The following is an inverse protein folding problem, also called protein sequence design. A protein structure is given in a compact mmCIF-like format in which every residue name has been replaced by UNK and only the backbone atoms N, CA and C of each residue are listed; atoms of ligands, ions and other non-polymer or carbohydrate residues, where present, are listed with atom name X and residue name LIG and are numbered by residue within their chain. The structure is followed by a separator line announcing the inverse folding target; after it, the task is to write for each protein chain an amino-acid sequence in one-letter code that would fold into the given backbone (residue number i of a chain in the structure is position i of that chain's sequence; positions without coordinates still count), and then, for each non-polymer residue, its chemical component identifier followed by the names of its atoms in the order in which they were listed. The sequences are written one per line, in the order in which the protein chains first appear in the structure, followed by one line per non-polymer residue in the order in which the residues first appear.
data_IF_957517376639
#
_entry.id   IF_957517376639
#
_cell.length_a   1.000
_cell.length_b   1.000
_cell.length_c   1.000
_cell.angle_alpha   90.00
_cell.angle_beta   90.00
_cell.angle_gamma   90.00
#
_symmetry.space_group_name_H-M   'P 1'
#
loop_
_entity.id
_entity.type
_entity.pdbx_description
1 polymer ?
#
# COMPACT_ATOMS: atom_id res chain seq x y z
N UNK A 1 -5.61 -7.57 -22.43
CA UNK A 1 -5.41 -6.85 -21.30
C UNK A 1 -3.70 -6.25 -21.28
N UNK A 2 -3.89 -5.62 -22.38
CA UNK A 2 -2.35 -4.64 -22.77
C UNK A 2 -2.86 -3.61 -22.87
N UNK A 3 -2.50 -2.35 -22.85
CA UNK A 3 -2.67 -1.11 -23.24
C UNK A 3 -1.56 -0.20 -22.92
N UNK A 4 -0.78 0.25 -23.95
CA UNK A 4 0.08 1.29 -23.96
C UNK A 4 -0.53 2.58 -23.71
N UNK A 5 0.45 3.76 -23.41
CA UNK A 5 0.17 5.09 -23.01
C UNK A 5 -1.44 5.61 -24.07
N UNK A 6 -1.19 5.55 -25.17
CA UNK A 6 -2.16 6.40 -26.45
C UNK A 6 -3.64 6.04 -25.62
N UNK A 7 -3.60 4.23 -25.92
CA UNK A 7 -4.98 3.73 -25.69
C UNK A 7 -5.96 4.54 -24.24
N UNK A 8 -5.22 5.56 -23.19
CA UNK A 8 -5.83 5.48 -22.24
C UNK A 8 -6.02 5.14 -21.13
N UNK A 9 -6.34 4.90 -20.01
CA UNK A 9 -6.86 4.25 -19.04
C UNK A 9 -5.50 4.35 -18.12
N UNK A 10 -5.75 3.63 -17.10
CA UNK A 10 -4.91 3.11 -16.28
C UNK A 10 -4.01 1.90 -16.05
N UNK A 11 -4.28 0.77 -16.96
CA UNK A 11 -3.69 -0.82 -16.66
C UNK A 11 -2.20 -0.70 -16.51
N UNK A 12 -1.69 -1.57 -16.53
CA UNK A 12 -0.09 -2.00 -15.96
C UNK A 12 0.80 -0.75 -16.13
N UNK A 13 1.45 0.06 -14.73
CA UNK A 13 2.19 1.43 -15.33
C UNK A 13 3.50 0.99 -15.68
N UNK A 14 3.90 -0.45 -15.79
CA UNK A 14 4.59 -0.38 -15.77
C UNK A 14 5.16 -1.43 -17.01
N UNK A 15 4.43 -1.50 -17.61
CA UNK A 15 4.22 -1.86 -19.38
C UNK A 15 4.24 -0.45 -19.90
N UNK A 16 3.73 0.70 -19.68
CA UNK A 16 4.09 1.90 -19.83
C UNK A 16 5.21 2.21 -19.60
N UNK A 17 5.85 2.09 -19.16
CA UNK A 17 7.29 2.15 -18.97
C UNK A 17 8.04 1.83 -19.70
N UNK A 18 7.93 0.17 -19.67
CA UNK A 18 9.04 -0.55 -20.25
C UNK A 18 8.23 -1.02 -21.62
N UNK A 19 7.81 -1.17 -21.99
CA UNK A 19 6.84 -1.48 -23.57
C UNK A 19 7.63 -2.82 -23.57
N UNK A 20 8.22 -3.52 -22.30
CA UNK A 20 8.23 -5.13 -22.71
C UNK A 20 6.79 -6.14 -22.05
N UNK A 21 6.65 -6.63 -22.95
CA UNK A 21 5.57 -8.02 -22.97
C UNK A 21 5.08 -8.43 -21.46
N UNK A 22 6.31 -9.05 -20.78
CA UNK A 22 5.87 -9.59 -19.28
C UNK A 22 5.42 -8.73 -18.78
N UNK A 23 5.72 -7.25 -18.64
CA UNK A 23 4.52 -5.95 -17.58
C UNK A 23 3.29 -6.17 -17.82
N UNK A 24 3.04 -6.99 -18.96
CA UNK A 24 1.77 -6.42 -19.07
C UNK A 24 0.70 -7.15 -18.19
N UNK A 25 -0.56 -7.29 -17.75
CA UNK A 25 -1.53 -7.92 -17.12
C UNK A 25 -1.73 -9.33 -17.40
N UNK A 26 -1.97 -9.15 -19.12
CA UNK A 26 -2.10 -10.51 -19.30
C UNK A 26 -0.79 -11.22 -19.65
N UNK A 27 0.47 -10.84 -19.24
CA UNK A 27 1.93 -11.73 -19.45
C UNK A 27 2.00 -12.36 -17.65
N UNK A 28 1.56 -11.69 -16.89
CA UNK A 28 1.67 -11.72 -15.05
C UNK A 28 0.31 -13.00 -15.13
N UNK A 29 -0.84 -13.03 -15.83
CA UNK A 29 -2.06 -14.10 -15.87
C UNK A 29 -1.30 -15.10 -16.25
N UNK A 30 -1.23 -15.32 -17.73
CA UNK A 30 -0.63 -16.78 -18.15
C UNK A 30 0.51 -17.07 -17.44
N UNK A 31 1.71 -16.36 -17.13
CA UNK A 31 3.29 -17.00 -16.62
C UNK A 31 2.80 -17.66 -15.04
N UNK A 32 1.21 -16.65 -14.42
CA UNK A 32 0.90 -17.62 -13.16
C UNK A 32 0.28 -18.75 -13.31
N UNK A 33 -0.68 -18.57 -14.71
CA UNK A 33 -1.35 -19.65 -15.06
C UNK A 33 -0.31 -21.45 -15.41
N UNK A 34 0.38 -20.98 -16.16
CA UNK A 34 1.54 -21.63 -16.95
C UNK A 34 2.39 -22.08 -15.92
N UNK A 35 2.82 -21.62 -14.77
CA UNK A 35 3.60 -22.16 -13.42
C UNK A 35 2.76 -22.73 -12.83
N UNK A 36 1.46 -22.72 -12.70
CA UNK A 36 0.32 -23.41 -11.64
C UNK A 36 -0.07 -24.86 -12.56
N UNK A 37 -0.06 -24.64 -13.80
CA UNK A 37 -0.09 -25.57 -14.35
C UNK A 37 0.58 -27.42 -15.15
N UNK A 38 1.73 -26.26 -15.04
CA UNK A 38 2.99 -27.32 -15.56
C UNK A 38 3.80 -27.63 -14.65
N UNK A 39 4.02 -26.66 -13.60
CA UNK A 39 4.95 -27.11 -11.91
C UNK A 39 4.54 -28.15 -11.29
N UNK A 40 5.39 -29.37 -11.09
CA UNK A 40 4.55 -30.53 -10.54
C UNK A 40 5.76 -30.54 -8.91
N UNK A 41 6.52 -29.42 -8.79
CA UNK A 41 6.83 -29.46 -7.68
C UNK A 41 5.38 -28.86 -6.02
N UNK A 42 5.96 -29.40 -5.14
CA UNK A 42 4.82 -29.59 -4.02
C UNK A 42 4.78 -28.16 -4.06
N UNK A 43 5.52 -26.96 -4.02
CA UNK A 43 5.35 -25.61 -3.80
C UNK A 43 5.55 -25.13 -5.35
N UNK A 44 3.93 -24.88 -6.27
CA UNK A 44 4.05 -24.68 -7.32
C UNK A 44 4.93 -22.64 -7.63
N UNK A 45 4.57 -22.41 -6.56
CA UNK A 45 4.93 -20.86 -6.33
C UNK A 45 6.54 -20.90 -6.50
N UNK A 46 7.44 -21.27 -6.15
CA UNK A 46 8.65 -21.26 -5.91
C UNK A 46 9.30 -21.29 -7.50
N UNK A 47 9.07 -20.32 -8.35
CA UNK A 47 9.43 -19.93 -9.15
C UNK A 47 10.44 -18.33 -9.77
N UNK A 48 11.47 -18.65 -9.91
CA UNK A 48 11.93 -17.21 -9.93
C UNK A 48 11.29 -16.25 -11.73
N UNK A 49 11.11 -17.14 -12.49
CA UNK A 49 10.64 -16.63 -13.54
C UNK A 49 9.18 -15.83 -13.37
N UNK A 50 8.50 -16.36 -12.11
CA UNK A 50 7.65 -16.00 -11.84
C UNK A 50 7.35 -14.49 -11.05
N UNK A 51 8.27 -14.67 -10.12
CA UNK A 51 9.27 -13.48 -9.28
C UNK A 51 9.42 -12.43 -9.95
N UNK A 52 10.20 -12.65 -11.14
CA UNK A 52 10.98 -11.82 -12.28
C UNK A 52 9.49 -10.95 -13.03
N UNK A 53 8.26 -11.83 -13.57
CA UNK A 53 7.38 -11.15 -14.32
C UNK A 53 6.46 -10.54 -12.90
N UNK A 54 6.22 -10.31 -11.74
CA UNK A 54 5.71 -9.85 -10.96
C UNK A 54 6.17 -8.73 -10.07
N UNK A 55 7.69 -8.82 -10.31
CA UNK A 55 8.79 -7.69 -9.57
C UNK A 55 8.16 -6.48 -10.02
N UNK A 56 8.42 -5.63 -10.94
CA UNK A 56 7.84 -4.36 -11.04
C UNK A 56 6.32 -3.94 -11.42
N UNK A 57 5.40 -5.15 -10.65
CA UNK A 57 4.31 -4.71 -10.35
C UNK A 57 4.02 -3.77 -9.32
N UNK A 58 2.96 -2.94 -9.65
CA UNK A 58 3.24 -2.23 -8.33
C UNK A 58 1.63 -2.58 -7.21
N UNK A 59 1.14 -3.29 -7.77
CA UNK A 59 -0.14 -3.78 -7.05
C UNK A 59 -1.24 -2.89 -6.90
N UNK A 60 -1.41 -2.11 -7.76
CA UNK A 60 -2.12 -0.33 -7.71
C UNK A 60 -4.10 -1.13 -8.45
N UNK A 61 -3.80 -2.34 -8.57
CA UNK A 61 -5.47 -2.70 -8.74
C UNK A 61 -6.00 -2.24 -10.17
N UNK A 62 -5.58 -1.46 -11.19
CA UNK A 62 -6.19 -0.93 -12.06
C UNK A 62 -6.51 -2.28 -13.07
N UNK A 63 -5.60 -3.35 -12.87
CA UNK A 63 -6.17 -4.22 -13.99
C UNK A 63 -7.57 -5.29 -13.55
N UNK A 64 -7.83 -4.80 -12.60
CA UNK A 64 -9.00 -5.29 -11.98
C UNK A 64 -10.31 -5.30 -12.60
N UNK A 65 -10.12 -3.47 -12.63
CA UNK A 65 -11.55 -3.09 -13.18
C UNK A 65 -11.39 -2.93 -14.59
N UNK A 66 -9.62 -2.61 -15.29
CA UNK A 66 -10.15 -2.48 -16.58
C UNK A 66 -9.89 -3.62 -17.83
N UNK A 67 -8.82 -5.13 -16.90
CA UNK A 67 -8.84 -6.13 -17.91
C UNK A 67 -10.57 -6.60 -18.44
N UNK A 68 -11.23 -7.11 -19.45
CA UNK A 68 -11.90 -7.15 -19.70
C UNK A 68 -12.57 -8.42 -19.34
N UNK A 69 -11.76 -9.23 -18.78
CA UNK A 69 -11.65 -10.90 -18.52
C UNK A 69 -11.17 -10.62 -16.51
N UNK A 70 -11.94 -9.43 -16.10
CA UNK A 70 -10.96 -8.63 -14.73
C UNK A 70 -10.28 -9.38 -13.70
N UNK A 71 -9.19 -9.62 -14.49
CA UNK A 71 -7.31 -10.05 -13.49
C UNK A 71 -7.30 -9.22 -12.58
N UNK A 72 -7.32 -10.15 -11.73
CA UNK A 72 -6.34 -9.03 -9.88
C UNK A 72 -5.08 -9.58 -10.21
N UNK A 73 -4.81 -9.22 -10.73
CA UNK A 73 -2.83 -9.25 -10.64
C UNK A 73 -2.60 -8.77 -9.62
N UNK A 74 -3.18 -7.92 -8.56
CA UNK A 74 -2.67 -7.23 -7.11
C UNK A 74 -3.11 -8.24 -6.06
N UNK A 75 -4.04 -9.18 -6.36
CA UNK A 75 -4.22 -10.32 -5.45
C UNK A 75 -3.67 -11.48 -5.66
N UNK A 76 -3.31 -11.54 -6.95
CA UNK A 76 -2.58 -12.82 -7.51
C UNK A 76 -0.85 -12.21 -7.23
N UNK A 77 -0.38 -11.50 -7.07
CA UNK A 77 0.77 -11.21 -6.83
C UNK A 77 1.01 -11.09 -5.48
N UNK A 78 0.10 -11.08 -4.58
CA UNK A 78 0.12 -11.18 -2.99
C UNK A 78 0.39 -12.09 -2.13
N UNK A 79 -0.41 -13.30 -3.14
CA UNK A 79 -0.35 -14.89 -2.80
C UNK A 79 0.93 -15.49 -3.31
N UNK A 80 1.25 -15.12 -4.78
CA UNK A 80 2.70 -15.72 -5.02
C UNK A 80 3.81 -14.99 -3.93
N UNK A 81 4.13 -13.88 -3.71
CA UNK A 81 4.29 -13.58 -3.14
C UNK A 81 4.42 -13.89 -1.02
N UNK A 82 3.39 -14.37 -1.00
CA UNK A 82 3.70 -14.96 0.37
C UNK A 82 3.97 -16.25 0.20
N UNK A 83 3.14 -17.02 -0.69
CA UNK A 83 4.06 -18.50 -1.08
C UNK A 83 5.44 -18.49 -1.10
N UNK A 84 6.05 -17.76 -2.38
CA UNK A 84 7.48 -17.70 -2.52
C UNK A 84 8.20 -17.58 -1.22
N UNK A 85 7.91 -16.48 -0.17
CA UNK A 85 8.64 -16.28 1.09
C UNK A 85 8.68 -17.16 1.80
N UNK A 86 7.37 -17.93 2.01
CA UNK A 86 7.55 -18.70 3.15
C UNK A 86 8.41 -19.97 2.61
N UNK A 87 8.66 -19.99 1.64
CA UNK A 87 10.30 -21.09 1.30
C UNK A 87 11.24 -20.54 1.27
N UNK A 88 11.52 -19.20 0.58
CA UNK A 88 12.59 -18.78 0.32
C UNK A 88 13.22 -17.47 1.60
N UNK A 89 12.08 -17.43 2.45
CA UNK A 89 12.60 -16.36 4.01
C UNK A 89 12.00 -15.00 3.09
N UNK A 90 12.06 -14.18 4.24
CA UNK A 90 11.49 -12.69 3.61
C UNK A 90 12.67 -11.54 4.31
N UNK A 91 13.17 -11.15 2.92
CA UNK A 91 14.31 -10.06 2.70
C UNK A 91 14.22 -8.79 3.61
N UNK A 92 15.49 -8.82 4.12
CA UNK A 92 15.75 -7.34 5.29
C UNK A 92 14.29 -6.28 4.32
N UNK A 93 15.19 -6.32 3.04
CA UNK A 93 14.20 -4.78 2.46
C UNK A 93 12.78 -5.08 2.31
N UNK A 94 12.26 -6.20 1.80
CA UNK A 94 11.01 -6.31 2.11
C UNK A 94 10.18 -6.55 3.98
N UNK A 95 10.47 -6.89 4.85
CA UNK A 95 10.40 -6.36 6.17
C UNK A 95 10.73 -5.65 6.44
N UNK A 96 11.27 -4.05 5.73
CA UNK A 96 11.40 -2.54 6.09
C UNK A 96 10.46 -1.80 5.67
N UNK A 97 10.26 -1.97 4.53
CA UNK A 97 9.19 -1.70 3.62
C UNK A 97 7.15 -1.97 4.40
N UNK A 98 7.41 -3.35 4.39
CA UNK A 98 6.16 -3.86 5.41
C UNK A 98 5.77 -3.27 7.04
N UNK A 99 6.50 -3.71 7.26
CA UNK A 99 6.75 -2.57 8.96
C UNK A 99 7.14 -1.10 8.71
N UNK A 100 6.45 -0.42 7.52
CA UNK A 100 6.98 1.33 7.30
C UNK A 100 6.34 2.05 8.40
N UNK A 101 5.01 1.26 9.36
CA UNK A 101 4.54 2.23 10.38
C UNK A 101 5.20 1.97 11.31
N UNK A 102 5.29 0.59 11.67
CA UNK A 102 6.36 0.43 12.87
C UNK A 102 7.42 1.59 12.83
N UNK A 103 8.44 2.00 11.94
CA UNK A 103 9.77 3.01 11.63
C UNK A 103 9.40 4.09 11.78
N UNK A 104 7.80 4.37 11.01
CA UNK A 104 7.59 6.24 10.63
C UNK A 104 6.53 6.37 12.63
N UNK A 105 6.26 5.30 13.27
CA UNK A 105 6.11 5.75 14.55
C UNK A 105 7.15 6.09 14.99
N UNK A 106 8.83 5.81 14.87
CA UNK A 106 10.24 6.19 15.95
C UNK A 106 9.90 7.02 15.33
N UNK A 107 10.08 7.33 14.06
CA UNK A 107 10.66 8.51 13.00
C UNK A 107 10.45 9.72 13.64
N UNK A 108 8.76 9.72 13.55
CA UNK A 108 8.32 11.06 13.68
C UNK A 108 8.13 11.49 14.90
N UNK A 109 9.20 10.96 16.26
CA UNK A 109 9.57 11.49 17.65
C UNK A 109 10.72 12.82 17.06
N UNK A 110 11.60 12.15 15.93
CA UNK A 110 12.33 13.78 15.50
C UNK A 110 12.43 13.28 14.13
N UNK A 111 10.95 13.81 13.36
CA UNK A 111 11.26 13.79 11.89
C UNK A 111 12.30 14.65 11.17
N UNK A 112 12.57 15.79 11.79
CA UNK A 112 13.82 16.68 11.16
C UNK A 112 14.88 15.86 10.97
N UNK A 113 15.28 15.02 11.94
CA UNK A 113 16.52 14.42 12.21
C UNK A 113 16.44 13.34 11.32
N UNK A 114 15.02 11.96 11.28
CA UNK A 114 14.55 10.87 10.72
C UNK A 114 14.89 11.56 8.48
N UNK A 115 14.53 12.64 8.79
CA UNK A 115 13.96 13.13 6.85
C UNK A 115 15.65 13.61 6.66
N UNK A 116 16.54 13.76 7.41
CA UNK A 116 18.05 14.50 7.38
C UNK A 116 18.34 12.91 6.72
N UNK A 117 18.69 12.07 7.25
CA UNK A 117 18.99 10.92 7.44
C UNK A 117 18.94 10.13 6.33
N UNK A 118 17.22 9.99 5.96
CA UNK A 118 16.96 9.03 5.29
C UNK A 118 16.98 9.64 3.77
N UNK A 119 17.39 11.04 3.73
CA UNK A 119 17.79 11.57 1.97
C UNK A 119 19.29 11.74 1.89
N UNK A 120 20.15 10.65 2.58
CA UNK A 120 21.46 10.49 2.63
C UNK A 120 21.54 9.28 1.30
N UNK A 121 22.56 9.54 0.88
CA UNK A 121 22.60 8.33 -0.07
C UNK A 121 23.17 7.06 0.60
N UNK A 122 23.41 7.11 1.58
CA UNK A 122 24.24 5.89 2.46
C UNK A 122 22.79 5.32 3.00
N UNK A 123 21.67 5.67 3.44
CA UNK A 123 20.82 5.37 3.78
C UNK A 123 20.17 5.03 2.69
N UNK A 124 19.55 5.63 1.38
CA UNK A 124 18.65 5.05 0.11
C UNK A 124 19.71 3.85 0.00
N UNK A 125 20.64 3.68 0.02
CA UNK A 125 21.97 2.32 -0.58
C UNK A 125 21.02 1.34 0.41
N UNK A 126 21.05 1.39 2.04
CA UNK A 126 20.85 0.68 2.59
C UNK A 126 19.49 0.14 2.58
N UNK A 127 18.78 1.18 2.40
CA UNK A 127 16.78 0.82 2.37
C UNK A 127 16.99 0.37 0.95
N UNK A 128 17.82 0.28 -0.16
CA UNK A 128 17.54 -0.37 -1.70
C UNK A 128 16.96 0.28 -2.73
N UNK A 129 17.16 1.98 -1.94
CA UNK A 129 15.97 3.39 -3.03
C UNK A 129 16.95 3.57 -3.94
N UNK A 130 16.64 3.89 -4.90
CA UNK A 130 17.66 4.25 -6.14
C UNK A 130 18.12 5.57 -5.55
N UNK A 131 18.98 5.86 -6.05
CA UNK A 131 19.89 7.48 -5.83
C UNK A 131 18.99 8.84 -6.01
N UNK A 132 18.44 8.43 -7.38
CA UNK A 132 17.87 9.57 -7.38
C UNK A 132 16.49 9.77 -7.18
N UNK A 133 15.78 8.59 -6.69
CA UNK A 133 14.80 8.70 -5.81
C UNK A 133 14.47 9.66 -4.90
N UNK A 134 13.36 10.60 -4.49
CA UNK A 134 13.03 10.99 -3.26
C UNK A 134 12.32 10.32 -1.81
N UNK A 135 12.87 10.03 -1.37
CA UNK A 135 12.39 9.54 -0.04
C UNK A 135 11.19 10.02 0.39
N UNK A 136 9.53 9.93 0.85
CA UNK A 136 8.87 10.65 1.23
C UNK A 136 9.29 11.11 2.80
N UNK A 137 8.67 12.32 2.89
CA UNK A 137 9.48 13.27 4.31
C UNK A 137 8.23 12.62 5.30
N UNK A 138 8.92 12.15 6.27
CA UNK A 138 7.76 12.43 7.86
C UNK A 138 7.31 14.16 8.03
N UNK A 139 5.78 14.10 8.05
CA UNK A 139 5.50 15.03 8.69
C UNK A 139 6.22 15.81 10.17
N UNK A 140 5.98 17.10 10.56
CA UNK A 140 6.35 17.46 12.09
C UNK A 140 5.41 16.98 12.42
N UNK A 141 4.39 16.69 12.39
CA UNK A 141 3.53 15.96 13.29
C UNK A 141 2.28 15.63 12.45
N UNK A 142 2.27 14.74 12.90
CA UNK A 142 1.02 13.54 12.79
C UNK A 142 0.08 14.16 12.54
N UNK A 143 -0.92 13.20 11.27
CA UNK A 143 -2.30 14.08 11.39
C UNK A 143 -3.01 13.62 12.75
N UNK A 144 -3.22 12.26 13.09
CA UNK A 144 -3.47 12.25 14.60
C UNK A 144 -3.72 12.90 15.55
N UNK A 145 -2.15 13.35 15.65
CA UNK A 145 -2.03 14.28 16.88
C UNK A 145 -1.98 15.36 16.93
N UNK A 146 -2.35 16.01 14.94
CA UNK A 146 -2.92 17.05 14.95
C UNK A 146 -4.57 17.51 14.92
N UNK A 147 -5.21 16.42 14.54
CA UNK A 147 -6.39 16.54 14.94
C UNK A 147 -6.80 16.36 16.40
N UNK A 148 -6.27 16.05 17.15
CA UNK A 148 -6.54 15.90 18.80
C UNK A 148 -6.35 17.40 19.28
N UNK A 149 -6.17 17.88 18.69
CA UNK A 149 -5.86 19.80 19.20
C UNK A 149 -7.17 20.58 18.39
N UNK A 150 -7.79 19.63 17.66
CA UNK A 150 -9.22 20.67 17.06
C UNK A 150 -10.09 20.71 17.89
N UNK A 151 -10.95 21.91 17.91
CA UNK A 151 -11.97 22.01 18.67
C UNK A 151 -13.11 20.87 18.39
N UNK A 152 -14.06 20.51 18.99
CA UNK A 152 -15.01 19.56 19.25
C UNK A 152 -16.02 20.48 17.95
N UNK A 153 -16.65 19.68 16.73
CA UNK A 153 -17.02 20.41 15.76
C UNK A 153 -18.85 20.37 16.51
N UNK A 154 -19.18 21.24 16.32
CA UNK A 154 -21.11 21.26 16.18
C UNK A 154 -22.15 20.71 15.86
N UNK A 155 -21.40 20.17 14.19
CA UNK A 155 -22.10 19.44 13.43
C UNK A 155 -22.55 18.27 13.98
N UNK A 156 -23.81 17.85 13.39
CA UNK A 156 -24.50 16.89 13.81
C UNK A 156 -24.35 15.87 12.62
N UNK A 157 -23.75 15.76 11.42
CA UNK A 157 -23.83 14.64 10.59
C UNK A 157 -22.17 14.58 10.32
N UNK A 158 -22.00 13.01 10.92
CA UNK A 158 -20.96 12.94 11.28
C UNK A 158 -20.61 11.60 9.85
N UNK A 159 -19.09 11.93 9.27
CA UNK A 159 -18.06 11.58 8.64
C UNK A 159 -16.88 10.69 9.17
N UNK A 160 -16.89 9.75 8.95
CA UNK A 160 -15.33 9.24 9.40
C UNK A 160 -14.02 8.67 8.70
N UNK A 161 -13.40 9.32 9.07
CA UNK A 161 -12.37 9.26 8.26
C UNK A 161 -10.81 8.64 8.50
N UNK A 162 -11.09 7.16 7.50
CA UNK A 162 -9.83 6.19 8.12
C UNK A 162 -8.79 7.03 7.78
N UNK A 163 -7.53 6.85 9.19
CA UNK A 163 -6.42 8.29 8.75
C UNK A 163 -5.92 6.75 8.55
N UNK A 164 -5.37 6.27 7.38
CA UNK A 164 -4.49 5.65 6.88
C UNK A 164 -2.71 6.04 7.37
N UNK A 165 -1.63 5.07 7.31
CA UNK A 165 -0.54 5.17 7.20
C UNK A 165 0.31 6.52 6.32
N UNK A 166 -0.10 6.81 5.29
CA UNK A 166 0.44 7.92 4.57
C UNK A 166 0.21 8.74 4.54
N UNK A 167 -0.98 9.01 4.48
CA UNK A 167 -2.15 10.59 5.30
C UNK A 167 -1.33 11.02 6.64
N UNK A 168 -1.67 9.81 7.34
CA UNK A 168 -1.11 9.95 9.05
C UNK A 168 0.53 10.65 9.53
N UNK A 169 1.13 9.86 8.22
CA UNK A 169 2.41 10.33 8.40
C UNK A 169 3.76 11.46 7.36
N UNK A 170 2.71 11.49 6.59
CA UNK A 170 3.25 12.01 5.19
C UNK A 170 2.25 13.13 4.61
N UNK A 171 1.25 12.62 4.46
CA UNK A 171 0.20 13.77 3.43
C UNK A 171 -0.45 14.45 4.83
N UNK A 172 0.08 14.72 5.39
CA UNK A 172 -0.56 15.18 6.47
C UNK A 172 -1.56 16.23 6.43
N UNK A 173 -1.04 17.44 5.10
CA UNK A 173 -2.12 18.46 4.96
C UNK A 173 -2.84 18.32 4.04
N UNK A 174 -2.79 17.10 3.64
CA UNK A 174 -4.27 16.42 2.61
C UNK A 174 -5.41 16.27 3.61
N UNK A 175 -5.07 15.35 4.50
CA UNK A 175 -5.68 15.10 5.53
C UNK A 175 -6.19 16.31 6.53
N UNK A 176 -5.56 17.39 7.01
CA UNK A 176 -6.09 18.30 7.15
C UNK A 176 -6.98 19.49 6.10
N UNK A 177 -6.46 19.38 4.88
CA UNK A 177 -7.68 19.82 4.60
C UNK A 177 -9.15 19.27 4.16
N UNK A 178 -9.11 17.72 4.19
CA UNK A 178 -10.03 17.16 4.06
C UNK A 178 -10.74 17.22 5.08
N UNK A 179 -10.21 17.74 6.67
CA UNK A 179 -11.18 17.94 7.68
C UNK A 179 -11.47 19.37 7.73
N UNK A 180 -10.76 20.47 7.45
CA UNK A 180 -11.38 21.78 6.63
C UNK A 180 -12.53 21.78 6.02
N UNK A 181 -12.40 20.65 4.59
CA UNK A 181 -13.02 20.96 3.89
C UNK A 181 -14.95 20.26 4.27
N UNK A 182 -14.81 19.10 5.67
CA UNK A 182 -16.05 18.66 5.60
C UNK A 182 -16.52 19.39 6.78
N UNK A 183 -15.77 19.85 7.89
CA UNK A 183 -16.28 20.84 8.45
C UNK A 183 -17.43 22.25 7.90
N UNK A 184 -16.35 22.49 6.96
CA UNK A 184 -16.97 23.81 6.53
C UNK A 184 -18.08 23.33 5.79
N UNK A 185 -18.31 22.58 5.05
CA UNK A 185 -19.83 21.62 4.36
C UNK A 185 -20.71 21.22 5.34
N UNK A 186 -20.60 21.49 6.58
CA UNK A 186 -21.24 21.22 7.64
C UNK A 186 -21.01 19.76 8.23
N UNK A 187 -20.40 19.13 7.93
CA UNK A 187 -20.32 17.53 8.90
C UNK A 187 -19.14 17.49 9.78
N UNK A 188 -19.32 16.78 10.95
CA UNK A 188 -18.60 16.22 11.92
C UNK A 188 -17.66 15.32 11.49
N UNK A 189 -16.17 15.36 10.92
CA UNK A 189 -15.21 14.34 10.33
C UNK A 189 -14.59 13.66 11.87
N UNK A 190 -14.78 12.61 12.10
CA UNK A 190 -14.52 11.53 13.17
C UNK A 190 -13.24 10.85 12.07
N UNK A 191 -12.11 10.79 13.16
CA UNK A 191 -11.25 9.95 13.14
C UNK A 191 -11.53 8.86 14.05
N UNK A 192 -11.13 7.59 14.10
CA UNK A 192 -11.51 6.67 14.70
C UNK A 192 -10.02 6.16 15.10
N UNK A 193 -9.97 5.56 16.75
CA UNK A 193 -8.92 5.27 16.49
C UNK A 193 -8.41 3.14 16.62
N UNK A 194 -7.79 3.45 15.11
CA UNK A 194 -7.90 2.31 14.40
C UNK A 194 -6.89 2.18 13.97
N UNK A 195 -5.85 1.00 13.87
CA UNK A 195 -4.46 0.23 13.21
C UNK A 195 -4.25 1.04 12.05
N UNK A 196 -3.00 0.30 11.11
CA UNK A 196 -2.83 0.94 10.32
C UNK A 196 -3.54 0.04 8.90
N UNK A 197 -3.70 0.21 7.80
CA UNK A 197 -4.35 -0.49 6.66
C UNK A 197 -3.90 -2.40 6.12
N UNK A 198 -2.39 -2.13 6.70
CA UNK A 198 -1.99 -3.33 6.40
C UNK A 198 -1.68 -3.26 4.73
N UNK A 199 -1.64 -2.37 4.18
CA UNK A 199 -1.58 -2.27 2.99
C UNK A 199 -0.26 -2.79 2.61
N UNK A 200 1.12 -1.98 3.22
CA UNK A 200 2.19 -2.54 3.27
C UNK A 200 2.71 -3.95 3.34
N UNK A 201 2.05 -4.65 4.18
CA UNK A 201 2.62 -5.91 4.39
C UNK A 201 1.41 -6.43 3.26
N UNK A 202 0.61 -6.43 2.73
CA UNK A 202 -0.08 -6.97 1.74
C UNK A 202 0.91 -6.97 0.46
N UNK A 203 1.48 -5.83 0.02
CA UNK A 203 1.83 -5.67 -1.40
C UNK A 203 3.55 -6.36 -0.96
N UNK A 204 4.12 -6.44 0.30
CA UNK A 204 5.11 -7.40 0.49
C UNK A 204 5.02 -8.85 1.06
N UNK A 205 4.02 -9.39 0.81
CA UNK A 205 3.13 -10.71 0.73
C UNK A 205 3.27 -11.37 2.13
N UNK A 206 3.36 -10.19 3.18
CA UNK A 206 4.23 -10.62 4.87
C UNK A 206 1.73 -10.99 5.21
N UNK A 207 1.37 -11.80 4.81
CA UNK A 207 -0.27 -11.96 4.57
C UNK A 207 -1.00 -11.94 6.06
N UNK A 208 0.36 -12.81 6.84
CA UNK A 208 -0.52 -13.52 8.53
C UNK A 208 -0.49 -12.25 9.07
N UNK A 209 0.65 -11.34 8.64
CA UNK A 209 0.58 -9.64 9.90
C UNK A 209 -0.39 -9.03 8.95
N UNK A 210 -0.75 -8.65 8.10
CA UNK A 210 -1.68 -8.05 7.06
C UNK A 210 -3.08 -8.70 7.49
N UNK A 211 -3.24 -10.29 7.87
CA UNK A 211 -4.76 -10.73 8.42
C UNK A 211 -4.63 -10.10 10.01
N UNK A 212 -4.16 -10.30 10.67
CA UNK A 212 -4.62 -9.95 11.74
C UNK A 212 -4.66 -8.14 12.21
N UNK A 213 -3.81 -7.17 10.96
CA UNK A 213 -4.48 -5.56 11.19
C UNK A 213 -5.73 -6.00 10.53
N UNK A 214 -5.83 -6.21 9.47
CA UNK A 214 -7.28 -6.08 8.86
C UNK A 214 -8.53 -6.70 9.80
N UNK A 215 -8.63 -7.62 10.90
CA UNK A 215 -8.89 -8.14 11.60
C UNK A 215 -9.36 -7.15 12.50
N UNK A 216 -8.20 -6.71 13.12
CA UNK A 216 -8.77 -5.95 13.95
C UNK A 216 -9.07 -4.34 13.88
N UNK A 217 -9.16 -4.09 12.57
CA UNK A 217 -9.62 -2.86 12.03
C UNK A 217 -11.15 -3.28 12.02
N UNK A 218 -11.33 -4.61 11.22
CA UNK A 218 -12.96 -4.80 10.75
C UNK A 218 -13.64 -5.03 12.11
N UNK A 219 -13.10 -5.68 13.60
CA UNK A 219 -13.71 -5.46 14.89
C UNK A 219 -13.72 -3.83 15.02
N UNK A 220 -12.89 -3.05 14.93
CA UNK A 220 -13.13 -1.58 15.49
C UNK A 220 -14.21 -0.71 14.95
N UNK A 221 -14.48 -1.17 13.41
CA UNK A 221 -15.47 -0.25 12.50
C UNK A 221 -16.67 -1.03 12.49
N UNK A 222 -16.59 -2.52 12.94
CA UNK A 222 -18.19 -3.43 12.86
C UNK A 222 -19.43 -2.72 13.17
N UNK A 223 -19.04 -1.79 14.77
CA UNK A 223 -19.91 -1.29 15.55
C UNK A 223 -20.24 0.48 15.23
N UNK A 224 -19.40 0.79 14.22
CA UNK A 224 -19.23 2.66 13.87
C UNK A 224 -19.98 2.36 12.54
N UNK A 225 -19.85 1.44 11.36
CA UNK A 225 -20.49 1.39 10.35
C UNK A 225 -21.18 0.70 10.12
N UNK A 226 -22.36 1.41 9.55
CA UNK A 226 -23.75 0.19 9.06
C UNK A 226 -23.97 0.65 7.60
N UNK A 227 -25.20 -0.14 7.36
CA UNK A 227 -25.64 0.36 5.96
C UNK A 227 -26.25 1.99 5.77
N UNK A 228 -26.80 2.29 7.03
CA UNK A 228 -27.36 3.86 7.47
C UNK A 228 -26.56 4.46 7.54
N UNK A 229 -25.23 4.77 8.11
CA UNK A 229 -23.79 5.23 7.70
C UNK A 229 -23.41 6.04 6.49
#
# INVERSE_FOLDING_TARGET
CRKPVEAGGTMCPSYRATKDEKDTTRARANMLRDVLTNNTASNKFDSKELKEVFDLCLSCKACASECPSNVDIATMKAEFLYQYQETNGYSFRNSLFANNVKYNKLGSISPTLTNAILSTPFAKAAMGVAQKRKVPKLASKTLKKWYKRQPKSTNTKVVYLFCDEFTNFYDVEIGKDAFHLFEKLGYNLQIVAHEESGRSFISKGFLKEAKVVCNLNVAIFKDIITEET
#
